data_IF_856368341872
#
_entry.id   IF_856368341872
#
_cell.length_a   1.000
_cell.length_b   1.000
_cell.length_c   1.000
_cell.angle_alpha   90.00
_cell.angle_beta   90.00
_cell.angle_gamma   90.00
#
_symmetry.space_group_name_H-M   'P 1'
#
loop_
_entity.id
_entity.type
_entity.pdbx_description
1 polymer ?
2 branched ?
3 non-polymer ?
4 non-polymer ?
5 non-polymer ?
6 water ?
#
# COMPACT_ATOMS: atom_id res chain seq x y z
N UNK A 1 -11.56 2.51 -1.76
CA UNK A 1 -11.96 1.90 -0.46
C UNK A 1 -13.49 1.89 -0.38
N UNK A 2 -14.10 0.72 -0.20
CA UNK A 2 -15.55 0.67 -0.06
C UNK A 2 -15.94 0.70 1.42
N UNK A 3 -17.04 1.39 1.72
CA UNK A 3 -17.51 1.58 3.09
C UNK A 3 -16.49 2.31 3.95
N UNK A 4 -15.85 3.35 3.40
CA UNK A 4 -14.83 4.17 4.10
C UNK A 4 -15.28 5.61 4.26
N UNK A 5 -14.38 6.51 4.68
CA UNK A 5 -14.73 7.90 4.98
C UNK A 5 -13.65 8.82 4.41
N UNK A 6 -14.04 9.99 3.93
CA UNK A 6 -13.10 11.03 3.58
C UNK A 6 -12.21 11.25 4.80
N UNK A 7 -10.90 11.32 4.60
CA UNK A 7 -9.93 11.51 5.68
C UNK A 7 -9.57 12.98 5.81
N UNK A 8 -9.16 13.38 7.00
CA UNK A 8 -8.60 14.70 7.26
C UNK A 8 -7.28 14.82 6.49
N UNK A 9 -6.88 16.06 6.16
CA UNK A 9 -5.53 16.37 5.72
C UNK A 9 -4.53 15.83 6.76
N UNK A 10 -3.54 15.07 6.28
CA UNK A 10 -2.47 14.57 7.11
C UNK A 10 -2.86 13.34 7.91
N UNK A 11 -4.06 12.79 7.64
CA UNK A 11 -4.55 11.61 8.39
C UNK A 11 -3.59 10.45 8.23
N UNK A 12 -3.05 10.29 7.01
CA UNK A 12 -2.11 9.21 6.62
C UNK A 12 -0.92 9.86 5.92
N UNK A 13 0.04 10.44 6.65
CA UNK A 13 1.10 11.22 6.03
C UNK A 13 2.22 10.35 5.42
N UNK A 14 2.06 9.03 5.51
CA UNK A 14 3.00 8.05 4.96
C UNK A 14 2.56 7.53 3.58
N UNK A 15 1.38 7.96 3.07
CA UNK A 15 0.87 7.41 1.81
C UNK A 15 1.48 8.19 0.64
N UNK A 16 1.87 7.41 -0.38
CA UNK A 16 2.51 7.90 -1.55
C UNK A 16 1.57 7.68 -2.73
N UNK A 17 1.50 8.68 -3.59
CA UNK A 17 0.83 8.60 -4.86
C UNK A 17 1.89 8.45 -5.96
N UNK A 18 1.73 7.39 -6.78
CA UNK A 18 2.63 7.07 -7.91
C UNK A 18 1.94 7.36 -9.23
N UNK A 19 2.56 8.21 -10.06
CA UNK A 19 2.03 8.54 -11.38
C UNK A 19 3.09 8.25 -12.45
N UNK A 20 2.67 7.53 -13.48
CA UNK A 20 3.43 7.39 -14.71
C UNK A 20 2.47 7.13 -15.87
N UNK A 21 2.81 7.65 -17.05
CA UNK A 21 2.05 7.41 -18.26
C UNK A 21 0.58 7.64 -18.03
N UNK A 22 -0.26 6.64 -18.36
CA UNK A 22 -1.68 6.68 -18.08
C UNK A 22 -2.00 5.71 -16.93
N UNK A 23 -1.09 5.65 -15.95
CA UNK A 23 -1.14 4.70 -14.86
C UNK A 23 -1.07 5.43 -13.51
N UNK A 24 -1.47 4.70 -12.46
CA UNK A 24 -1.54 5.20 -11.10
C UNK A 24 -1.44 4.05 -10.09
N UNK A 25 -0.74 4.31 -8.98
CA UNK A 25 -0.77 3.43 -7.83
C UNK A 25 -0.47 4.21 -6.54
N UNK A 26 -0.65 3.51 -5.42
CA UNK A 26 -0.35 4.04 -4.12
C UNK A 26 0.86 3.30 -3.57
N UNK A 27 1.45 3.89 -2.55
CA UNK A 27 2.53 3.28 -1.85
C UNK A 27 2.66 3.84 -0.45
N UNK A 28 3.62 3.30 0.30
CA UNK A 28 3.81 3.67 1.67
C UNK A 28 5.25 4.10 1.89
N UNK A 29 5.46 5.35 2.31
CA UNK A 29 6.78 5.87 2.67
C UNK A 29 7.24 5.20 3.96
N UNK A 30 8.33 4.42 3.94
CA UNK A 30 8.87 3.71 5.13
C UNK A 30 10.13 4.40 5.66
N UNK A 31 10.73 5.28 4.87
CA UNK A 31 11.84 6.10 5.30
C UNK A 31 11.87 7.32 4.38
N UNK A 32 12.54 8.43 4.73
CA UNK A 32 12.50 9.64 3.89
C UNK A 32 12.79 9.38 2.41
N UNK A 33 13.66 8.39 2.10
CA UNK A 33 14.07 8.05 0.71
C UNK A 33 13.46 6.74 0.17
N UNK A 34 12.56 6.10 0.91
CA UNK A 34 12.13 4.75 0.54
C UNK A 34 10.60 4.62 0.54
N UNK A 35 10.08 4.04 -0.55
CA UNK A 35 8.65 3.81 -0.69
C UNK A 35 8.42 2.33 -1.01
N UNK A 36 7.40 1.75 -0.38
CA UNK A 36 7.00 0.39 -0.60
C UNK A 36 5.65 0.37 -1.33
N UNK A 37 5.48 -0.56 -2.28
CA UNK A 37 4.25 -0.71 -3.04
C UNK A 37 4.10 -2.17 -3.48
N UNK A 38 3.11 -2.43 -4.33
CA UNK A 38 2.88 -3.76 -4.83
C UNK A 38 3.71 -3.95 -6.09
N UNK A 39 4.05 -5.20 -6.38
CA UNK A 39 4.79 -5.55 -7.58
C UNK A 39 3.88 -5.36 -8.80
N UNK A 40 2.62 -5.77 -8.69
CA UNK A 40 1.67 -5.78 -9.81
C UNK A 40 1.49 -4.37 -10.37
N UNK A 41 1.55 -3.37 -9.48
CA UNK A 41 1.43 -1.98 -9.81
C UNK A 41 2.38 -1.58 -10.91
N UNK A 42 3.63 -2.05 -10.80
CA UNK A 42 4.75 -1.71 -11.69
C UNK A 42 5.20 -2.91 -12.53
N UNK A 43 4.36 -3.94 -12.64
CA UNK A 43 4.47 -5.05 -13.60
C UNK A 43 5.11 -4.61 -14.93
N UNK A 44 4.68 -3.45 -15.42
CA UNK A 44 5.02 -3.00 -16.76
C UNK A 44 6.44 -2.43 -16.79
N UNK A 45 7.10 -2.36 -15.63
CA UNK A 45 8.54 -2.07 -15.51
C UNK A 45 8.87 -0.72 -16.13
N UNK A 46 8.14 0.38 -15.83
CA UNK A 46 8.46 1.67 -16.42
C UNK A 46 9.88 2.10 -16.03
N UNK A 47 10.58 2.80 -16.93
CA UNK A 47 11.88 3.36 -16.59
C UNK A 47 11.69 4.28 -15.39
N UNK A 48 12.65 4.31 -14.45
CA UNK A 48 12.44 5.04 -13.20
C UNK A 48 12.25 6.55 -13.45
N UNK A 49 12.83 7.07 -14.54
CA UNK A 49 12.70 8.51 -14.87
C UNK A 49 11.24 8.86 -15.17
N UNK A 50 10.44 7.86 -15.54
CA UNK A 50 9.07 8.03 -15.93
C UNK A 50 8.14 8.12 -14.71
N UNK A 51 8.63 7.80 -13.51
CA UNK A 51 7.78 7.77 -12.30
C UNK A 51 7.78 9.16 -11.66
N UNK A 52 6.60 9.58 -11.17
CA UNK A 52 6.46 10.69 -10.23
C UNK A 52 5.83 10.18 -8.93
N UNK A 53 6.49 10.48 -7.82
CA UNK A 53 5.95 10.20 -6.50
C UNK A 53 5.55 11.54 -5.87
N UNK A 54 4.30 11.60 -5.40
CA UNK A 54 3.78 12.78 -4.73
C UNK A 54 3.51 12.39 -3.27
N UNK A 55 4.12 13.12 -2.34
CA UNK A 55 3.90 12.91 -0.92
C UNK A 55 3.07 14.05 -0.34
N UNK A 56 2.24 13.72 0.66
CA UNK A 56 1.45 14.67 1.43
C UNK A 56 0.29 15.22 0.63
N UNK A 57 -0.32 14.34 -0.17
CA UNK A 57 -1.35 14.69 -1.13
C UNK A 57 -2.72 14.31 -0.56
N UNK A 58 -3.69 15.24 -0.65
CA UNK A 58 -5.04 15.04 -0.16
C UNK A 58 -5.92 14.42 -1.24
N UNK A 59 -5.85 14.97 -2.46
CA UNK A 59 -6.72 14.57 -3.58
C UNK A 59 -5.89 14.03 -4.77
N UNK A 60 -6.33 12.89 -5.29
CA UNK A 60 -5.76 12.21 -6.44
C UNK A 60 -5.51 13.24 -7.54
N UNK A 61 -4.23 13.45 -7.82
CA UNK A 61 -3.72 14.16 -8.97
C UNK A 61 -3.99 15.67 -8.82
N UNK A 62 -4.20 16.13 -7.59
CA UNK A 62 -4.34 17.54 -7.28
C UNK A 62 -3.09 18.07 -6.57
N UNK A 63 -2.70 19.27 -6.99
CA UNK A 63 -1.63 20.05 -6.32
C UNK A 63 -2.20 20.54 -4.99
N UNK A 64 -1.33 20.79 -4.02
CA UNK A 64 -1.73 21.15 -2.64
C UNK A 64 -0.53 21.82 -1.95
N UNK A 65 -0.78 22.73 -1.02
CA UNK A 65 0.29 23.46 -0.32
C UNK A 65 1.38 22.50 0.16
N UNK A 66 1.06 21.45 0.96
CA UNK A 66 2.09 20.55 1.50
C UNK A 66 2.48 19.34 0.62
N UNK A 67 2.00 19.26 -0.62
CA UNK A 67 2.40 18.22 -1.54
C UNK A 67 3.91 18.31 -1.81
N UNK A 68 4.55 17.15 -1.94
CA UNK A 68 5.95 17.04 -2.30
C UNK A 68 6.10 16.07 -3.47
N UNK A 69 6.77 16.54 -4.53
CA UNK A 69 6.89 15.79 -5.76
C UNK A 69 8.34 15.37 -5.94
N UNK A 70 8.60 14.06 -5.92
CA UNK A 70 9.96 13.53 -6.08
C UNK A 70 10.01 12.62 -7.30
N UNK A 71 11.23 12.50 -7.86
CA UNK A 71 11.61 11.51 -8.87
C UNK A 71 12.05 10.22 -8.17
N UNK A 72 12.36 9.19 -8.95
CA UNK A 72 12.76 7.90 -8.45
C UNK A 72 14.15 7.59 -9.03
N UNK A 73 15.08 7.16 -8.17
CA UNK A 73 16.43 6.76 -8.56
C UNK A 73 16.38 5.44 -9.31
N UNK A 74 15.72 4.48 -8.68
CA UNK A 74 15.79 3.06 -8.99
C UNK A 74 14.66 2.39 -8.22
N UNK A 75 14.28 1.18 -8.62
CA UNK A 75 13.32 0.40 -7.87
C UNK A 75 13.43 -1.09 -8.22
N UNK A 76 12.91 -1.94 -7.35
CA UNK A 76 13.03 -3.38 -7.50
C UNK A 76 11.70 -4.05 -7.14
N UNK A 77 11.21 -4.87 -8.06
CA UNK A 77 10.13 -5.82 -7.81
C UNK A 77 10.76 -7.06 -7.18
N UNK A 78 9.96 -7.77 -6.37
CA UNK A 78 10.33 -9.05 -5.85
C UNK A 78 10.48 -10.04 -7.01
N UNK A 79 11.68 -10.63 -7.10
CA UNK A 79 12.12 -11.60 -8.11
C UNK A 79 11.08 -12.71 -8.36
N UNK A 80 10.36 -13.14 -7.31
CA UNK A 80 9.49 -14.32 -7.37
C UNK A 80 8.01 -13.94 -7.49
N UNK A 81 7.70 -12.65 -7.73
CA UNK A 81 6.31 -12.18 -7.85
C UNK A 81 5.59 -12.95 -8.96
N UNK A 82 4.52 -13.67 -8.62
CA UNK A 82 3.74 -14.45 -9.57
C UNK A 82 2.45 -13.74 -9.91
N UNK A 83 2.19 -13.43 -11.20
CA UNK A 83 0.89 -12.90 -11.63
C UNK A 83 -0.20 -13.97 -11.83
N UNK A 84 0.12 -15.25 -11.57
CA UNK A 84 -0.88 -16.34 -11.48
C UNK A 84 -1.45 -16.41 -10.05
N UNK A 85 -0.54 -16.55 -9.08
CA UNK A 85 -0.86 -16.78 -7.67
C UNK A 85 -0.96 -15.46 -6.89
N UNK A 86 -0.36 -14.38 -7.43
CA UNK A 86 -0.25 -13.04 -6.84
C UNK A 86 0.75 -13.04 -5.67
N UNK A 87 1.54 -14.12 -5.52
CA UNK A 87 2.42 -14.27 -4.36
C UNK A 87 3.65 -13.36 -4.51
N UNK A 88 4.20 -12.93 -3.37
CA UNK A 88 5.36 -12.07 -3.31
C UNK A 88 5.06 -10.73 -4.00
N UNK A 89 3.91 -10.14 -3.69
CA UNK A 89 3.48 -8.93 -4.36
C UNK A 89 4.01 -7.70 -3.61
N UNK A 90 5.30 -7.41 -3.78
CA UNK A 90 5.79 -6.10 -3.33
C UNK A 90 6.98 -5.64 -4.16
N UNK A 91 7.29 -4.36 -3.97
CA UNK A 91 8.34 -3.67 -4.66
C UNK A 91 8.84 -2.50 -3.80
N UNK A 92 10.11 -2.14 -4.01
CA UNK A 92 10.77 -1.16 -3.18
C UNK A 92 11.37 -0.09 -4.09
N UNK A 93 11.01 1.17 -3.87
CA UNK A 93 11.49 2.30 -4.66
C UNK A 93 12.48 3.11 -3.83
N UNK A 94 13.63 3.42 -4.42
CA UNK A 94 14.53 4.42 -3.88
C UNK A 94 14.22 5.74 -4.58
N UNK A 95 13.86 6.75 -3.79
CA UNK A 95 13.58 8.09 -4.33
C UNK A 95 14.88 8.83 -4.65
N UNK A 96 14.77 9.90 -5.45
CA UNK A 96 15.87 10.75 -5.87
C UNK A 96 15.99 11.98 -4.96
N UNK A 97 17.15 12.15 -4.31
CA UNK A 97 17.48 13.36 -3.54
C UNK A 97 17.36 14.60 -4.43
N UNK A 98 16.79 15.70 -3.92
CA UNK A 98 16.83 17.00 -4.63
C UNK A 98 18.28 17.50 -4.65
N UNK A 99 18.52 18.69 -5.23
CA UNK A 99 19.86 19.21 -5.48
C UNK A 99 20.63 19.60 -4.21
N UNK A 100 19.91 19.94 -3.14
CA UNK A 100 20.42 19.79 -1.75
C UNK A 100 20.39 18.28 -1.53
N UNK A 101 20.80 17.75 -0.41
CA UNK A 101 20.91 16.27 -0.47
C UNK A 101 19.69 15.50 0.01
N UNK A 102 18.48 16.09 -0.05
CA UNK A 102 17.32 15.54 0.71
C UNK A 102 16.29 14.88 -0.21
N UNK A 103 15.66 13.84 0.34
CA UNK A 103 14.53 13.10 -0.25
C UNK A 103 13.41 13.72 0.59
N UNK A 104 12.29 13.02 0.77
CA UNK A 104 11.21 13.57 1.60
C UNK A 104 11.62 14.47 2.76
N UNK A 105 11.07 15.69 2.80
CA UNK A 105 11.24 16.62 3.89
C UNK A 105 10.09 16.40 4.87
N UNK A 106 10.41 15.97 6.10
CA UNK A 106 9.37 15.64 7.05
C UNK A 106 8.59 16.91 7.40
N UNK A 107 7.29 16.71 7.59
CA UNK A 107 6.34 17.72 7.87
C UNK A 107 5.19 17.06 8.62
N UNK A 108 4.19 17.83 9.11
CA UNK A 108 2.99 17.20 9.69
C UNK A 108 2.16 16.42 8.65
N UNK A 109 2.46 16.60 7.35
CA UNK A 109 1.73 15.96 6.22
C UNK A 109 2.53 14.82 5.57
N UNK A 110 3.83 14.73 5.88
CA UNK A 110 4.72 13.81 5.20
C UNK A 110 5.61 13.14 6.26
N UNK A 111 5.40 11.85 6.46
CA UNK A 111 5.96 11.16 7.60
C UNK A 111 6.08 9.69 7.22
N UNK A 112 7.24 9.04 7.44
CA UNK A 112 7.37 7.62 7.15
C UNK A 112 6.54 6.83 8.16
N UNK A 113 6.34 5.54 7.91
CA UNK A 113 5.72 4.66 8.86
C UNK A 113 6.67 3.49 9.09
N UNK A 114 6.97 3.22 10.36
CA UNK A 114 7.87 2.14 10.76
C UNK A 114 7.44 0.82 10.13
N UNK A 115 8.42 -0.03 9.85
CA UNK A 115 8.17 -1.39 9.50
C UNK A 115 7.79 -2.13 10.78
N UNK A 116 7.16 -3.32 10.66
CA UNK A 116 6.91 -4.15 11.85
C UNK A 116 8.22 -4.84 12.27
N UNK A 117 8.16 -5.71 13.28
CA UNK A 117 9.26 -6.65 13.57
C UNK A 117 8.78 -8.11 13.55
N UNK A 118 7.46 -8.30 13.45
CA UNK A 118 6.87 -9.63 13.35
C UNK A 118 7.25 -10.52 14.51
N UNK A 119 6.90 -10.09 15.72
CA UNK A 119 7.21 -10.80 16.98
C UNK A 119 6.04 -10.63 17.96
N UNK A 122 1.42 -11.22 14.38
CA UNK A 122 1.67 -10.82 15.77
C UNK A 122 0.82 -9.62 16.21
N UNK A 123 -0.42 -9.56 15.73
CA UNK A 123 -1.30 -8.40 15.94
C UNK A 123 -2.77 -8.78 15.69
N UNK A 124 -3.27 -9.79 16.43
CA UNK A 124 -4.65 -10.30 16.30
C UNK A 124 -5.64 -9.28 16.89
N UNK A 125 -6.38 -8.59 16.01
CA UNK A 125 -7.55 -7.72 16.36
C UNK A 125 -7.11 -6.44 17.09
N UNK A 126 -6.13 -5.74 16.51
CA UNK A 126 -5.78 -4.36 16.90
C UNK A 126 -6.62 -3.40 16.04
N UNK A 127 -6.48 -2.10 16.33
CA UNK A 127 -6.97 -1.03 15.46
C UNK A 127 -6.10 -0.96 14.19
N UNK A 128 -6.62 -1.44 13.05
CA UNK A 128 -5.91 -1.38 11.75
C UNK A 128 -6.73 -0.57 10.75
N UNK A 129 -6.08 0.41 10.11
CA UNK A 129 -6.69 1.22 9.09
C UNK A 129 -6.07 0.90 7.72
N UNK A 130 -6.90 0.94 6.68
CA UNK A 130 -6.45 0.96 5.28
C UNK A 130 -6.80 2.34 4.69
N UNK A 131 -6.02 2.85 3.72
CA UNK A 131 -6.33 4.13 3.07
C UNK A 131 -6.02 4.09 1.57
N UNK A 132 -6.75 4.89 0.78
CA UNK A 132 -6.54 4.89 -0.68
C UNK A 132 -7.50 5.79 -1.44
N UNK A 133 -7.17 5.98 -2.73
CA UNK A 133 -7.94 6.79 -3.63
C UNK A 133 -8.67 5.91 -4.65
N UNK A 134 -8.72 4.59 -4.40
CA UNK A 134 -9.33 3.66 -5.34
C UNK A 134 -10.85 3.78 -5.41
N UNK A 135 -11.46 2.74 -5.98
CA UNK A 135 -12.89 2.69 -6.17
C UNK A 135 -13.60 2.68 -4.82
N UNK A 136 -14.70 3.44 -4.74
CA UNK A 136 -15.53 3.55 -3.56
C UNK A 136 -16.55 2.42 -3.50
N UNK A 137 -16.69 1.65 -4.60
CA UNK A 137 -17.52 0.43 -4.71
C UNK A 137 -17.08 -0.36 -5.96
N UNK A 138 -17.15 -1.70 -5.89
CA UNK A 138 -16.67 -2.55 -7.01
C UNK A 138 -17.31 -2.11 -8.33
N UNK A 139 -16.46 -1.94 -9.35
CA UNK A 139 -16.91 -1.56 -10.68
C UNK A 139 -17.51 -0.17 -10.72
N UNK A 140 -17.07 0.73 -9.84
CA UNK A 140 -17.29 2.18 -9.99
C UNK A 140 -16.55 2.65 -11.25
N UNK A 141 -16.86 3.86 -11.70
CA UNK A 141 -16.48 4.33 -13.04
C UNK A 141 -15.13 5.06 -12.96
N UNK A 142 -14.88 5.71 -11.82
CA UNK A 142 -13.67 6.49 -11.55
C UNK A 142 -13.14 6.16 -10.14
N UNK A 143 -11.82 6.33 -9.98
CA UNK A 143 -11.16 6.33 -8.69
C UNK A 143 -11.66 7.52 -7.88
N UNK A 144 -11.53 7.45 -6.56
CA UNK A 144 -11.93 8.55 -5.66
C UNK A 144 -11.04 9.79 -5.91
N UNK A 145 -11.52 10.97 -5.49
CA UNK A 145 -10.72 12.20 -5.50
C UNK A 145 -10.01 12.40 -4.14
N UNK A 146 -10.78 12.64 -3.08
CA UNK A 146 -10.26 12.74 -1.69
C UNK A 146 -9.85 11.34 -1.22
N UNK A 147 -8.79 11.31 -0.40
CA UNK A 147 -8.34 10.08 0.19
C UNK A 147 -9.42 9.54 1.13
N UNK A 148 -9.56 8.20 1.14
CA UNK A 148 -10.54 7.53 1.96
C UNK A 148 -9.77 6.69 2.98
N UNK A 149 -10.40 6.43 4.12
CA UNK A 149 -9.87 5.59 5.19
C UNK A 149 -10.99 4.64 5.65
N UNK A 150 -10.59 3.47 6.15
CA UNK A 150 -11.51 2.54 6.80
C UNK A 150 -10.76 1.75 7.88
N UNK A 151 -11.48 1.39 8.95
CA UNK A 151 -10.96 0.47 9.94
C UNK A 151 -11.32 -0.92 9.49
N UNK A 152 -10.35 -1.82 9.62
CA UNK A 152 -10.48 -3.11 9.12
C UNK A 152 -9.68 -4.04 10.03
N UNK A 153 -10.28 -5.15 10.51
CA UNK A 153 -9.61 -6.04 11.44
C UNK A 153 -8.75 -7.11 10.73
N UNK A 154 -7.63 -7.46 11.35
CA UNK A 154 -6.76 -8.58 10.94
C UNK A 154 -7.61 -9.85 10.94
N UNK A 155 -7.16 -10.90 10.24
CA UNK A 155 -7.83 -12.20 10.27
C UNK A 155 -6.79 -13.31 10.30
N UNK A 156 -7.14 -14.39 11.02
CA UNK A 156 -6.27 -15.53 11.14
C UNK A 156 -6.12 -16.16 9.75
N UNK A 157 -5.01 -16.88 9.57
CA UNK A 157 -4.78 -17.65 8.37
C UNK A 157 -5.78 -18.80 8.31
N UNK A 158 -5.92 -19.52 9.42
CA UNK A 158 -6.91 -20.59 9.56
C UNK A 158 -8.25 -20.10 9.00
N UNK A 159 -8.71 -18.97 9.56
CA UNK A 159 -10.05 -18.41 9.26
C UNK A 159 -10.11 -17.92 7.80
N UNK A 160 -9.02 -17.32 7.30
CA UNK A 160 -8.99 -16.75 5.96
C UNK A 160 -8.87 -17.85 4.89
N UNK A 161 -8.11 -18.90 5.17
CA UNK A 161 -7.88 -20.00 4.23
C UNK A 161 -9.05 -21.00 4.24
N UNK A 162 -10.12 -20.71 5.00
CA UNK A 162 -11.29 -21.55 5.05
C UNK A 162 -11.82 -21.77 3.63
N UNK A 163 -12.25 -23.00 3.26
CA UNK A 163 -12.67 -23.30 1.89
C UNK A 163 -13.65 -22.32 1.22
N UNK A 164 -14.50 -21.67 2.01
CA UNK A 164 -15.55 -20.81 1.46
C UNK A 164 -15.20 -19.33 1.66
N UNK A 165 -14.00 -19.05 2.19
CA UNK A 165 -13.46 -17.70 2.23
C UNK A 165 -12.52 -17.45 1.05
N UNK A 166 -11.28 -17.96 1.12
CA UNK A 166 -10.25 -17.76 0.08
C UNK A 166 -9.51 -19.08 -0.18
N UNK A 167 -9.76 -20.13 0.62
CA UNK A 167 -9.17 -21.44 0.39
C UNK A 167 -7.65 -21.39 0.39
N UNK A 168 -7.05 -22.03 -0.61
CA UNK A 168 -5.61 -22.18 -0.66
C UNK A 168 -4.99 -21.12 -1.59
N UNK A 169 -5.77 -20.10 -1.98
CA UNK A 169 -5.25 -18.86 -2.60
C UNK A 169 -4.29 -18.14 -1.65
N UNK A 170 -4.53 -18.25 -0.33
CA UNK A 170 -3.71 -17.54 0.62
C UNK A 170 -2.39 -18.29 0.81
N UNK A 171 -1.30 -17.75 0.24
CA UNK A 171 0.02 -18.34 0.31
C UNK A 171 0.91 -17.54 1.26
N UNK A 172 1.99 -18.16 1.79
CA UNK A 172 2.95 -17.43 2.61
C UNK A 172 3.32 -16.08 1.96
N UNK A 173 3.41 -15.04 2.79
CA UNK A 173 3.70 -13.66 2.37
C UNK A 173 2.43 -12.86 2.15
N UNK A 174 1.28 -13.55 2.33
CA UNK A 174 -0.04 -12.96 2.28
C UNK A 174 -0.65 -12.90 3.68
N UNK A 175 -1.77 -12.19 3.77
CA UNK A 175 -2.37 -11.71 5.02
C UNK A 175 -3.76 -11.15 4.67
N UNK A 176 -4.76 -11.48 5.51
CA UNK A 176 -6.14 -11.07 5.26
C UNK A 176 -6.59 -10.08 6.34
N UNK A 177 -7.52 -9.21 5.96
CA UNK A 177 -7.96 -8.13 6.80
C UNK A 177 -9.25 -7.58 6.19
N UNK A 178 -10.31 -7.55 6.98
CA UNK A 178 -11.67 -7.36 6.48
C UNK A 178 -12.70 -8.01 7.38
N UNK A 179 -13.96 -7.72 7.07
CA UNK A 179 -15.09 -8.31 7.73
C UNK A 179 -15.66 -9.39 6.81
N UNK A 180 -15.88 -10.59 7.38
CA UNK A 180 -16.43 -11.73 6.67
C UNK A 180 -17.84 -11.40 6.19
N UNK A 181 -18.55 -10.53 6.92
CA UNK A 181 -19.87 -10.08 6.51
C UNK A 181 -19.77 -9.13 5.31
N UNK A 182 -18.58 -8.60 5.00
CA UNK A 182 -18.32 -7.70 3.86
C UNK A 182 -18.59 -6.26 4.23
N UNK A 183 -18.65 -5.38 3.22
CA UNK A 183 -19.17 -4.02 3.38
C UNK A 183 -18.08 -2.97 3.49
N UNK A 184 -16.96 -3.34 4.10
CA UNK A 184 -15.79 -2.48 4.12
C UNK A 184 -14.56 -3.26 3.68
N UNK A 185 -13.76 -2.60 2.82
CA UNK A 185 -12.63 -3.25 2.12
C UNK A 185 -11.88 -2.24 1.24
N UNK A 186 -10.70 -2.68 0.79
CA UNK A 186 -9.97 -2.02 -0.29
C UNK A 186 -10.59 -2.41 -1.63
N UNK A 187 -10.29 -1.62 -2.65
CA UNK A 187 -10.77 -1.89 -4.00
C UNK A 187 -9.67 -1.58 -5.03
N UNK A 188 -9.97 -1.86 -6.30
CA UNK A 188 -9.10 -1.51 -7.41
C UNK A 188 -8.76 -0.02 -7.30
N UNK A 189 -7.45 0.27 -7.35
CA UNK A 189 -6.91 1.61 -7.24
C UNK A 189 -6.30 1.87 -5.88
N UNK A 190 -6.48 0.91 -4.96
CA UNK A 190 -5.96 1.10 -3.62
C UNK A 190 -4.59 0.44 -3.48
N UNK A 191 -4.16 -0.28 -4.53
CA UNK A 191 -3.00 -1.13 -4.40
C UNK A 191 -1.70 -0.34 -4.38
N UNK A 192 -0.77 -0.97 -3.65
CA UNK A 192 0.44 -0.42 -3.20
C UNK A 192 0.29 0.23 -1.85
N UNK A 193 -0.96 0.54 -1.48
CA UNK A 193 -1.19 1.45 -0.38
C UNK A 193 -1.12 0.76 0.98
N UNK A 194 -1.20 1.55 2.07
CA UNK A 194 -0.96 1.06 3.42
C UNK A 194 -2.13 0.34 4.10
N UNK A 195 -1.79 -0.78 4.75
CA UNK A 195 -2.46 -1.33 5.93
C UNK A 195 -1.57 -1.12 7.15
N UNK A 196 -2.08 -0.29 8.06
CA UNK A 196 -1.35 0.22 9.25
C UNK A 196 -2.06 -0.19 10.55
N UNK A 197 -1.28 -0.63 11.54
CA UNK A 197 -1.81 -1.06 12.86
C UNK A 197 -1.02 -0.36 13.98
N UNK A 198 -1.52 -0.41 15.21
CA UNK A 198 -0.88 0.36 16.31
C UNK A 198 -0.61 -0.48 17.56
N UNK A 199 0.36 -0.04 18.36
CA UNK A 199 0.85 -0.72 19.60
C UNK A 199 -0.34 -1.02 20.53
N UNK A 205 2.18 3.33 18.88
CA UNK A 205 3.14 2.90 17.86
C UNK A 205 2.39 2.53 16.58
N UNK A 206 2.84 3.09 15.44
CA UNK A 206 2.24 2.86 14.12
C UNK A 206 3.19 2.06 13.22
N UNK A 207 2.73 0.91 12.72
CA UNK A 207 3.56 0.06 11.84
C UNK A 207 2.79 -0.43 10.60
N UNK A 208 3.51 -0.52 9.48
CA UNK A 208 2.96 -0.98 8.19
C UNK A 208 2.92 -2.52 8.18
N UNK A 209 1.74 -3.07 8.45
CA UNK A 209 1.60 -4.51 8.59
C UNK A 209 1.41 -5.12 7.20
N UNK A 210 0.75 -4.38 6.30
CA UNK A 210 0.29 -4.91 5.00
C UNK A 210 0.40 -3.92 3.83
N UNK A 211 0.54 -4.48 2.62
CA UNK A 211 0.43 -3.76 1.34
C UNK A 211 -0.83 -4.24 0.62
N UNK A 212 -1.70 -3.29 0.23
CA UNK A 212 -2.94 -3.60 -0.44
C UNK A 212 -2.56 -4.30 -1.76
N UNK A 213 -3.09 -5.52 -1.94
CA UNK A 213 -2.63 -6.42 -2.96
C UNK A 213 -3.79 -6.87 -3.85
N UNK A 214 -4.61 -7.80 -3.39
CA UNK A 214 -5.66 -8.29 -4.25
C UNK A 214 -6.94 -8.61 -3.47
N UNK A 215 -7.94 -9.08 -4.21
CA UNK A 215 -9.19 -9.56 -3.63
C UNK A 215 -10.21 -9.93 -4.69
N UNK A 216 -11.22 -10.65 -4.22
CA UNK A 216 -12.40 -11.05 -5.04
C UNK A 216 -13.46 -10.00 -4.72
N UNK A 217 -13.89 -9.25 -5.73
CA UNK A 217 -14.78 -8.13 -5.54
C UNK A 217 -14.18 -7.14 -4.58
N UNK A 218 -15.02 -6.24 -4.04
CA UNK A 218 -14.60 -5.33 -2.99
C UNK A 218 -15.65 -5.29 -1.88
N UNK A 219 -15.28 -5.86 -0.72
CA UNK A 219 -16.14 -5.98 0.42
C UNK A 219 -17.34 -6.88 0.16
N UNK A 220 -17.12 -8.00 -0.54
CA UNK A 220 -18.12 -9.04 -0.68
C UNK A 220 -18.06 -9.95 0.55
N UNK A 221 -19.22 -10.55 0.88
CA UNK A 221 -19.36 -11.55 1.95
C UNK A 221 -18.33 -12.67 1.76
N UNK A 222 -17.55 -12.94 2.81
CA UNK A 222 -16.57 -14.04 2.89
C UNK A 222 -15.41 -13.81 1.93
N UNK A 223 -15.13 -12.53 1.62
CA UNK A 223 -14.10 -12.12 0.68
C UNK A 223 -13.36 -10.91 1.25
N UNK A 224 -12.56 -11.10 2.32
CA UNK A 224 -11.76 -9.99 2.85
C UNK A 224 -10.61 -9.65 1.89
N UNK A 225 -10.13 -8.41 1.96
CA UNK A 225 -9.00 -7.99 1.17
C UNK A 225 -7.77 -8.79 1.52
N UNK A 226 -6.95 -9.12 0.51
CA UNK A 226 -5.68 -9.75 0.75
C UNK A 226 -4.60 -8.69 0.58
N UNK A 227 -3.51 -8.86 1.35
CA UNK A 227 -2.45 -7.91 1.56
C UNK A 227 -1.10 -8.61 1.52
N UNK A 228 -0.07 -7.94 1.00
CA UNK A 228 1.28 -8.44 1.20
C UNK A 228 1.65 -8.24 2.67
N UNK A 229 2.06 -9.35 3.30
CA UNK A 229 2.48 -9.42 4.68
C UNK A 229 3.88 -8.82 4.82
N UNK A 230 3.95 -7.54 5.19
CA UNK A 230 5.20 -6.78 5.14
C UNK A 230 6.27 -7.49 5.98
N UNK A 231 5.88 -7.94 7.18
CA UNK A 231 6.80 -8.52 8.17
C UNK A 231 7.55 -9.71 7.57
N UNK A 232 6.87 -10.45 6.70
CA UNK A 232 7.42 -11.61 5.98
C UNK A 232 8.63 -11.24 5.11
N UNK A 233 8.81 -9.96 4.79
CA UNK A 233 9.71 -9.57 3.72
C UNK A 233 10.78 -8.63 4.26
N UNK A 234 10.90 -8.54 5.58
CA UNK A 234 11.86 -7.63 6.23
C UNK A 234 13.28 -7.88 5.73
N UNK A 235 13.68 -9.15 5.62
CA UNK A 235 15.01 -9.50 5.11
C UNK A 235 15.15 -9.08 3.64
N UNK A 236 14.15 -9.42 2.83
CA UNK A 236 14.14 -9.06 1.44
C UNK A 236 14.36 -7.54 1.33
N UNK A 237 13.63 -6.78 2.16
CA UNK A 237 13.70 -5.33 2.13
C UNK A 237 15.12 -4.85 2.49
N UNK A 238 15.71 -5.39 3.57
CA UNK A 238 17.07 -5.02 4.02
C UNK A 238 18.08 -5.25 2.89
N UNK A 239 18.06 -6.44 2.29
CA UNK A 239 19.10 -6.86 1.36
C UNK A 239 18.92 -6.16 -0.01
N UNK A 240 17.79 -5.48 -0.22
CA UNK A 240 17.53 -4.74 -1.48
C UNK A 240 17.60 -3.22 -1.27
N UNK A 241 18.44 -2.76 -0.33
CA UNK A 241 18.63 -1.33 -0.12
C UNK A 241 19.93 -0.86 -0.79
N UNK A 242 20.25 -1.43 -1.95
CA UNK A 242 21.38 -0.97 -2.76
C UNK A 242 20.86 0.17 -3.63
N UNK A 243 21.73 1.10 -3.98
CA UNK A 243 21.31 2.26 -4.71
C UNK A 243 22.48 2.88 -5.48
N UNK A 244 22.06 3.59 -6.52
CA UNK A 244 22.95 4.46 -7.32
C UNK A 244 23.34 5.64 -6.42
N UNK A 245 24.30 6.41 -6.85
CA UNK A 245 24.93 7.44 -5.95
C UNK A 245 24.86 8.85 -6.55
X LIG B 1 -0.90 14.03 -12.08
X LIG B 1 0.39 14.38 -11.34
X LIG B 1 1.49 14.78 -12.30
X LIG B 1 1.74 13.79 -13.46
X LIG B 1 0.37 13.31 -14.02
X LIG B 1 0.50 12.11 -14.98
X LIG B 1 -0.07 15.46 -9.19
X LIG B 1 -0.20 16.80 -8.47
X LIG B 1 0.24 15.53 -10.47
X LIG B 1 2.65 14.98 -11.50
X LIG B 1 2.54 14.42 -14.50
X LIG B 1 -0.57 12.96 -12.99
X LIG B 1 -0.59 12.09 -15.92
X LIG B 1 -0.24 14.41 -8.63
X LIG B 2 3.99 14.49 -14.28
X LIG B 2 4.71 14.29 -15.62
X LIG B 2 6.22 14.53 -15.57
X LIG B 2 6.60 15.87 -14.93
X LIG B 2 5.82 16.06 -13.62
X LIG B 2 5.83 17.54 -13.25
X LIG B 2 3.61 12.64 -17.13
X LIG B 2 3.36 11.17 -17.39
X LIG B 2 4.44 12.93 -16.12
X LIG B 2 6.76 14.51 -16.89
X LIG B 2 8.01 15.88 -14.62
X LIG B 2 4.42 15.69 -13.61
X LIG B 2 5.75 17.63 -11.84
X LIG B 2 3.04 13.49 -17.79
X LIG B 3 9.07 16.54 -15.39
X LIG B 3 10.09 17.02 -14.33
X LIG B 3 10.38 18.53 -14.32
X LIG B 3 10.78 19.01 -15.73
X LIG B 3 9.82 18.46 -16.82
X LIG B 3 10.65 17.75 -17.89
X LIG B 3 11.32 16.28 -14.53
X LIG B 3 11.42 18.83 -13.35
X LIG B 3 10.85 20.45 -15.81
X LIG B 3 8.74 17.60 -16.31
X LIG B 3 9.88 17.54 -19.08
X LIG C 1 -1.68 -16.37 -16.32
X LIG C 1 -1.46 -17.76 -16.67
X LIG C 1 -0.38 -15.54 -16.14
X LIG C 1 0.65 -15.83 -17.12
X LIG C 1 -0.59 -14.01 -16.17
X LIG C 1 -1.80 -13.54 -15.57
X LIG D 1 -14.59 11.76 -3.73
X LIG D 1 -15.35 11.81 -2.45
X LIG D 1 -15.04 10.63 -4.61
X LIG D 1 -14.72 13.06 -4.43
X LIG D 1 -13.18 11.59 -3.32
X LIG E 1 11.79 5.44 9.70
X LIG E 1 11.95 5.06 11.13
X LIG E 1 13.43 4.77 11.41
X LIG E 1 13.71 3.72 12.02
X LIG E 1 11.13 3.81 11.47
X LIG E 1 9.36 4.14 11.66
#
# INVERSE_FOLDING_TARGET
>A
VVGGLVALRGAHPYIAALYWGHSFCAGSLIAPCWVLTAAHCLQDRPAPEDLTVVLGQERRNHSCEPCQTLAVRSYRLHEAFSPVSYQHDLALLRLQEDADGSCALLSPYVQPVCLPSGAARPSETTLCQVAGWGHQFEGAEEYASFLQEAQVPFLSLERCSAPDVHGSSILPGMLCAGFLEGGTDACQGDSGGPLVCEDQAAERRLTLQGIISWGSGCGDRNKPGVYTDVAYYLAWIREHTVSTRTGHHHHHH
>B hetero
1 NAG C1 C2 C3 C4 C5 C6 C7 C8 N2 O3 O4 O5 O6 O7
2 NAG C1 C2 C3 C4 C5 C6 C7 C8 N2 O3 O4 O5 O6 O7
3 MAN C1 C2 C3 C4 C5 C6 O2 O3 O4 O5 O6
>C hetero
1 GOL C1 O1 C2 O2 C3 O3
>D hetero
1 SO4 S O1 O2 O3 O4
>E hetero
1 CYS N CA C O CB SG
#
